data_IF_749393246802
#
_entry.id   IF_749393246802
#
_cell.length_a   1.000
_cell.length_b   1.000
_cell.length_c   1.000
_cell.angle_alpha   90.00
_cell.angle_beta   90.00
_cell.angle_gamma   90.00
#
_symmetry.space_group_name_H-M   'P 1'
#
loop_
_entity.id
_entity.type
_entity.pdbx_description
1 polymer ?
#
# COMPACT_ATOMS: atom_id res chain seq x y z
N UNK A 1 12.59 12.12 38.91
CA UNK A 1 13.04 10.97 38.06
C UNK A 1 11.93 10.46 36.97
N UNK A 2 11.92 11.76 35.87
CA UNK A 2 10.93 10.85 35.10
C UNK A 2 11.44 11.37 33.60
N UNK A 3 11.62 10.18 32.79
CA UNK A 3 12.50 10.26 31.31
C UNK A 3 13.45 8.91 30.81
N UNK A 4 13.59 8.15 31.48
CA UNK A 4 14.47 7.09 31.01
C UNK A 4 13.73 6.03 30.31
N UNK A 5 12.19 5.92 30.93
CA UNK A 5 11.74 4.41 29.60
C UNK A 5 11.14 5.03 28.77
N UNK A 6 10.94 6.26 28.34
CA UNK A 6 10.24 7.14 27.30
C UNK A 6 11.46 7.19 26.10
N UNK A 7 12.72 7.66 26.67
CA UNK A 7 13.42 7.24 25.79
C UNK A 7 13.98 6.02 25.48
N UNK A 8 14.43 4.75 26.02
CA UNK A 8 14.50 3.75 26.04
C UNK A 8 13.61 3.23 25.08
N UNK A 9 11.93 3.59 24.68
CA UNK A 9 10.91 3.21 23.88
C UNK A 9 11.73 4.40 22.58
N UNK A 10 12.00 5.11 22.69
CA UNK A 10 11.71 6.07 21.72
C UNK A 10 13.22 5.35 20.78
N UNK A 11 14.30 4.96 21.71
CA UNK A 11 15.76 4.37 21.09
C UNK A 11 15.37 2.88 20.07
N UNK A 12 14.20 2.18 20.53
CA UNK A 12 13.94 0.69 20.01
C UNK A 12 12.87 1.04 18.98
N UNK A 13 11.78 2.32 18.96
CA UNK A 13 11.30 2.59 17.98
C UNK A 13 12.47 3.01 16.68
N UNK A 14 13.11 3.88 17.01
CA UNK A 14 14.23 4.71 15.88
C UNK A 14 15.26 3.26 15.29
N UNK A 15 15.70 2.36 16.01
CA UNK A 15 16.47 1.16 15.83
C UNK A 15 15.59 0.06 14.74
N UNK A 16 14.28 0.47 14.83
CA UNK A 16 13.32 -0.56 13.94
C UNK A 16 12.98 0.04 12.52
N UNK A 17 13.04 1.03 12.62
CA UNK A 17 12.83 2.23 11.30
C UNK A 17 14.74 2.07 10.66
N UNK A 18 15.01 2.65 11.29
CA UNK A 18 16.56 2.21 10.88
C UNK A 18 16.78 0.69 10.13
N UNK A 19 15.97 -0.24 10.61
CA UNK A 19 16.17 -1.63 9.57
C UNK A 19 15.30 -1.59 8.72
N UNK A 20 14.62 -1.09 8.29
CA UNK A 20 13.43 -0.82 7.01
C UNK A 20 12.34 -1.12 7.78
N UNK A 21 11.61 -0.86 8.87
CA UNK A 21 10.73 -1.40 9.49
C UNK A 21 9.59 -0.48 9.41
N UNK A 22 7.99 -0.88 9.26
CA UNK A 22 7.17 0.09 8.37
C UNK A 22 5.55 0.54 9.50
N UNK A 23 6.12 1.58 10.22
CA UNK A 23 4.81 2.07 11.11
C UNK A 23 3.65 1.38 10.86
N UNK A 24 2.69 1.43 11.45
CA UNK A 24 1.11 1.00 11.08
C UNK A 24 0.64 2.21 11.57
N UNK A 25 -0.88 1.97 11.12
CA UNK A 25 -1.65 3.19 12.11
C UNK A 25 -2.27 2.40 13.31
N UNK A 26 -2.07 1.00 13.29
CA UNK A 26 -2.66 0.26 14.40
C UNK A 26 -1.74 0.28 15.48
N UNK A 27 -2.26 0.28 16.57
CA UNK A 27 -1.27 0.66 18.29
C UNK A 27 -1.56 -0.84 18.90
N UNK A 28 -0.58 -1.21 19.71
CA UNK A 28 -0.49 -1.99 20.64
C UNK A 28 -1.39 -1.90 22.12
N UNK A 29 -1.61 -2.55 22.97
CA UNK A 29 -2.68 -1.86 24.13
C UNK A 29 -1.86 -1.37 24.94
N UNK A 30 -0.38 -1.29 24.90
CA UNK A 30 0.63 -0.53 25.50
C UNK A 30 0.95 0.96 24.93
N UNK A 31 -0.23 1.20 23.69
CA UNK A 31 0.07 2.75 23.40
C UNK A 31 1.40 3.20 21.97
N UNK A 32 2.43 2.00 22.32
CA UNK A 32 2.96 2.08 21.01
C UNK A 32 2.07 1.89 19.56
N UNK A 33 2.87 2.38 18.36
CA UNK A 33 2.67 2.11 17.00
C UNK A 33 2.61 0.76 16.78
N UNK A 34 2.34 -0.24 15.89
CA UNK A 34 2.63 -1.64 15.34
C UNK A 34 3.68 -1.10 14.27
N UNK A 35 4.23 -2.32 14.31
CA UNK A 35 5.02 -2.87 13.11
C UNK A 35 5.23 -3.82 12.43
N UNK A 36 5.92 -3.38 10.22
CA UNK A 36 5.98 -4.35 10.07
C UNK A 36 7.23 -4.93 9.60
N UNK A 37 7.79 -6.02 9.81
CA UNK A 37 9.21 -5.95 9.37
C UNK A 37 9.16 -7.71 9.04
N UNK A 38 9.45 -7.70 7.70
CA UNK A 38 9.57 -8.86 7.39
C UNK A 38 8.74 -9.48 6.73
N UNK A 39 7.62 -9.33 6.78
CA UNK A 39 6.12 -9.67 7.04
C UNK A 39 5.76 -10.12 8.26
N UNK A 40 6.34 -9.28 9.49
CA UNK A 40 5.88 -9.47 10.70
C UNK A 40 5.32 -8.55 11.28
N UNK A 41 4.07 -8.52 11.83
CA UNK A 41 3.44 -7.62 12.77
C UNK A 41 4.18 -7.61 14.24
N UNK A 42 4.97 -6.25 14.74
CA UNK A 42 5.69 -6.94 15.68
C UNK A 42 5.43 -5.37 16.73
N UNK A 43 5.32 -5.48 17.94
CA UNK A 43 5.49 -4.34 18.84
C UNK A 43 6.72 -3.98 19.43
N UNK A 44 7.19 -2.51 19.31
CA UNK A 44 8.88 -2.40 19.67
C UNK A 44 8.99 -2.33 20.97
N UNK A 45 7.50 -2.56 21.80
CA UNK A 45 7.53 -2.16 23.35
C UNK A 45 7.60 -3.32 23.93
N UNK A 46 6.54 -4.34 23.63
CA UNK A 46 6.16 -5.32 24.49
C UNK A 46 6.80 -6.72 23.37
N UNK A 47 7.50 -6.83 22.35
CA UNK A 47 8.06 -7.79 21.76
C UNK A 47 9.65 -7.95 22.09
N UNK A 48 9.95 -7.61 23.45
CA UNK A 48 11.39 -7.82 23.84
C UNK A 48 11.66 -8.98 23.89
N UNK A 49 11.74 -10.08 22.75
CA UNK A 49 12.25 -11.23 22.75
C UNK A 49 13.65 -11.71 21.52
N UNK A 50 14.66 -11.66 21.26
CA UNK A 50 15.25 -12.25 20.41
C UNK A 50 14.77 -13.85 20.77
N UNK A 51 13.95 -14.27 19.63
CA UNK A 51 14.03 -15.44 19.41
C UNK A 51 13.58 -15.84 17.52
N UNK A 52 14.58 -16.25 16.99
CA UNK A 52 14.69 -16.88 15.69
C UNK A 52 13.15 -17.85 15.95
N UNK A 53 12.27 -17.51 15.40
CA UNK A 53 11.49 -18.97 14.79
C UNK A 53 10.09 -18.82 13.47
N UNK A 54 10.36 -19.28 12.39
CA UNK A 54 9.89 -19.40 11.38
C UNK A 54 8.63 -19.94 12.04
N UNK A 55 7.36 -19.21 11.73
CA UNK A 55 6.10 -19.89 11.26
C UNK A 55 4.84 -19.05 10.51
N UNK A 56 4.91 -19.19 9.96
CA UNK A 56 3.63 -18.68 8.93
C UNK A 56 2.20 -19.88 9.21
N UNK A 57 1.02 -19.71 8.86
CA UNK A 57 0.12 -18.51 9.74
C UNK A 57 -1.21 -19.09 10.08
N UNK A 58 -1.54 -18.66 11.01
CA UNK A 58 -2.77 -19.14 11.48
C UNK A 58 -3.91 -17.87 11.52
N UNK A 59 -4.78 -17.92 10.74
CA UNK A 59 -6.03 -17.33 10.83
C UNK A 59 -7.12 -17.86 12.09
N UNK A 60 -7.80 -17.11 12.60
CA UNK A 60 -8.68 -17.41 13.39
C UNK A 60 -9.20 -16.17 14.47
N UNK A 61 -10.31 -14.92 14.63
CA UNK A 61 -11.55 -15.28 13.42
C UNK A 61 -12.34 -14.38 14.02
N UNK A 62 -13.03 -13.63 13.79
CA UNK A 62 -14.41 -12.85 13.94
C UNK A 62 -14.47 -11.53 15.26
N UNK A 63 -14.34 -10.32 14.84
CA UNK A 63 -16.21 -10.23 14.13
C UNK A 63 -16.19 -8.69 13.82
N UNK A 64 -16.83 -7.90 12.53
CA UNK A 64 -17.64 -6.91 12.52
C UNK A 64 -17.18 -5.57 12.44
N UNK A 65 -16.99 -4.65 11.93
CA UNK A 65 -18.05 -3.55 10.95
C UNK A 65 -18.48 -2.88 12.08
N UNK A 66 -18.05 -1.37 12.35
CA UNK A 66 -18.83 -0.59 11.95
C UNK A 66 -17.75 0.98 11.37
N UNK A 67 -18.41 1.32 10.22
CA UNK A 67 -18.25 2.90 9.84
C UNK A 67 -19.68 3.74 10.38
N UNK A 68 -19.10 4.85 10.97
CA UNK A 68 -20.19 6.24 11.01
C UNK A 68 -19.06 7.46 11.69
N UNK A 69 -18.75 8.53 10.68
CA UNK A 69 -19.24 9.07 9.62
C UNK A 69 -20.36 10.19 10.13
N UNK A 70 -19.95 11.54 10.72
CA UNK A 70 -20.45 12.91 10.27
C UNK A 70 -19.43 14.13 10.35
N UNK A 71 -19.86 14.50 9.22
CA UNK A 71 -20.71 15.88 8.99
C UNK A 71 -21.41 15.86 7.27
N UNK A 72 -21.78 16.22 6.85
CA UNK A 72 -22.88 17.17 6.66
C UNK A 72 -22.36 18.11 6.32
N UNK A 73 -22.95 19.48 5.40
CA UNK A 73 -24.09 19.57 4.38
C UNK A 73 -23.60 20.83 3.29
N UNK A 74 -24.33 20.08 2.40
CA UNK A 74 -25.40 21.20 0.94
C UNK A 74 -24.61 21.28 -0.22
N UNK A 75 -24.83 21.32 -1.32
CA UNK A 75 -26.50 21.23 -1.47
C UNK A 75 -25.85 21.29 -3.45
N UNK A 76 -27.10 20.16 -4.30
CA UNK A 76 -27.31 20.40 -5.59
C UNK A 76 -27.70 19.17 -6.15
N UNK A 77 -28.67 18.81 -6.25
CA UNK A 77 -29.77 18.28 -7.01
C UNK A 77 -29.33 17.97 -8.99
N UNK A 78 -29.64 17.35 -9.90
CA UNK A 78 -30.47 16.50 -9.58
C UNK A 78 -30.97 14.77 -10.21
N UNK A 79 -31.88 14.58 -9.88
CA UNK A 79 -32.83 13.69 -10.58
C UNK A 79 -32.00 12.84 -11.68
N UNK A 80 -32.32 10.90 -11.36
CA UNK A 80 -33.27 10.74 -11.88
C UNK A 80 -33.22 8.76 -12.14
N UNK A 81 -34.07 8.21 -11.10
CA UNK A 81 -34.53 6.76 -11.33
C UNK A 81 -33.56 5.35 -11.73
N UNK A 82 -33.79 4.36 -10.71
CA UNK A 82 -33.79 3.31 -11.51
C UNK A 82 -34.51 3.28 -12.12
N UNK A 83 -32.95 1.92 -13.04
CA UNK A 83 -33.56 0.68 -14.07
C UNK A 83 -32.32 -0.34 -13.10
N UNK A 84 -32.86 -1.35 -12.49
CA UNK A 84 -32.05 -2.33 -12.78
C UNK A 84 -32.03 -2.97 -13.86
N UNK A 85 -31.40 -3.36 -14.38
CA UNK A 85 -30.99 -4.69 -15.50
C UNK A 85 -29.51 -5.31 -15.01
N UNK A 86 -29.50 -6.29 -14.70
CA UNK A 86 -28.52 -7.40 -14.65
C UNK A 86 -28.45 -8.16 -16.36
N UNK A 87 -27.58 -7.63 -16.89
CA UNK A 87 -27.20 -8.16 -17.99
C UNK A 87 -25.72 -8.98 -17.58
N UNK A 88 -26.16 -10.47 -17.46
CA UNK A 88 -24.65 -11.44 -17.57
C UNK A 88 -24.65 -11.08 -19.10
N UNK A 89 -23.60 -10.66 -19.37
CA UNK A 89 -22.78 -10.76 -20.62
C UNK A 89 -21.07 -11.19 -20.71
N UNK A 90 -20.96 -12.37 -20.39
CA UNK A 90 -19.38 -13.05 -20.15
C UNK A 90 -18.55 -12.56 -21.57
N UNK A 91 -17.77 -11.93 -21.05
CA UNK A 91 -16.31 -11.86 -22.81
C UNK A 91 -16.20 -10.26 -23.51
N UNK A 92 -16.47 -9.64 -22.92
CA UNK A 92 -16.02 -8.29 -23.30
C UNK A 92 -15.36 -7.28 -22.34
N UNK A 93 -15.67 -7.50 -21.08
CA UNK A 93 -15.08 -6.35 -20.16
C UNK A 93 -13.81 -6.65 -19.96
N UNK A 94 -13.28 -7.62 -20.00
CA UNK A 94 -11.54 -8.48 -19.65
C UNK A 94 -10.63 -7.74 -20.81
N UNK A 95 -11.29 -7.54 -21.79
CA UNK A 95 -10.41 -6.72 -23.06
C UNK A 95 -10.24 -5.33 -23.04
N UNK A 96 -11.31 -4.93 -22.48
CA UNK A 96 -11.49 -3.27 -21.86
C UNK A 96 -10.36 -2.95 -20.74
N UNK A 97 -10.42 -3.61 -20.18
CA UNK A 97 -9.90 -3.40 -18.87
C UNK A 97 -8.34 -3.57 -19.39
N UNK A 98 -8.17 -4.47 -19.78
CA UNK A 98 -6.50 -4.89 -20.35
C UNK A 98 -5.65 -3.40 -21.49
N UNK A 99 -6.78 -2.94 -21.97
CA UNK A 99 -6.70 -1.88 -22.71
C UNK A 99 -6.03 -0.63 -21.89
N UNK A 100 -7.41 -0.06 -21.22
CA UNK A 100 -7.20 0.91 -20.56
C UNK A 100 -5.85 0.46 -19.43
N UNK A 101 -5.60 -0.61 -19.15
CA UNK A 101 -4.19 -0.79 -18.04
C UNK A 101 -3.27 -0.36 -19.00
N UNK A 102 -3.15 -1.24 -20.31
CA UNK A 102 -1.82 -0.74 -21.09
C UNK A 102 -1.79 0.54 -21.44
N UNK A 103 -2.79 1.23 -21.46
CA UNK A 103 -2.82 2.93 -21.94
C UNK A 103 -2.17 4.00 -20.98
N UNK A 104 -2.68 3.25 -19.18
CA UNK A 104 -2.45 4.02 -18.37
C UNK A 104 -0.75 3.89 -18.14
N UNK A 105 -0.10 2.60 -18.17
CA UNK A 105 1.47 1.82 -17.68
C UNK A 105 1.89 2.80 -19.20
N UNK A 106 1.75 2.69 -20.29
CA UNK A 106 2.88 3.36 -21.06
C UNK A 106 3.13 5.17 -20.92
N UNK A 107 1.55 5.61 -20.48
CA UNK A 107 1.85 7.34 -19.87
C UNK A 107 2.45 7.25 -18.95
N UNK A 108 2.38 6.69 -17.67
CA UNK A 108 3.83 6.67 -16.51
C UNK A 108 4.97 6.23 -17.25
N UNK A 109 5.40 5.33 -18.04
CA UNK A 109 6.23 5.07 -18.48
C UNK A 109 7.03 6.44 -19.07
N UNK A 110 6.20 7.38 -20.27
CA UNK A 110 6.52 8.07 -20.41
C UNK A 110 7.01 9.96 -19.74
N UNK A 111 5.90 9.73 -18.69
CA UNK A 111 5.91 10.15 -17.97
C UNK A 111 7.18 10.68 -16.91
N UNK A 112 7.68 9.11 -16.98
CA UNK A 112 8.81 9.09 -15.56
C UNK A 112 10.18 9.42 -16.48
N UNK A 113 10.23 8.77 -17.78
CA UNK A 113 11.37 9.00 -18.55
C UNK A 113 11.39 10.10 -19.12
N UNK A 114 10.40 11.22 -19.19
CA UNK A 114 10.51 12.77 -19.40
C UNK A 114 11.11 13.33 -18.39
N UNK A 115 10.61 12.93 -17.24
CA UNK A 115 11.21 13.62 -15.51
C UNK A 115 12.82 12.81 -15.28
N UNK A 116 13.56 12.31 -16.67
CA UNK A 116 14.62 11.61 -15.96
C UNK A 116 15.68 12.36 -16.49
N UNK A 117 15.44 13.45 -17.77
CA UNK A 117 16.23 15.08 -18.51
C UNK A 117 16.46 15.26 -17.26
N UNK A 118 15.66 16.02 -16.51
CA UNK A 118 16.08 17.08 -15.38
C UNK A 118 16.82 16.17 -14.32
N UNK A 119 16.78 15.05 -13.74
CA UNK A 119 17.14 14.49 -12.35
C UNK A 119 18.66 14.53 -12.45
N UNK A 120 18.99 15.16 -11.17
CA UNK A 120 20.59 15.24 -10.68
C UNK A 120 20.60 14.29 -10.04
N UNK A 121 19.85 13.49 -9.14
CA UNK A 121 19.86 12.71 -8.16
C UNK A 121 20.73 10.64 -8.90
N UNK A 122 21.18 10.43 -8.16
CA UNK A 122 21.53 9.30 -8.98
C UNK A 122 20.73 8.18 -8.48
N UNK A 123 20.52 8.21 -6.77
CA UNK A 123 19.63 7.42 -6.47
C UNK A 123 17.35 7.00 -7.11
N UNK A 124 17.00 8.42 -7.07
CA UNK A 124 16.21 8.62 -8.00
C UNK A 124 16.25 8.18 -9.44
N UNK A 125 17.39 8.89 -9.86
CA UNK A 125 17.81 7.83 -11.32
C UNK A 125 17.67 6.53 -11.59
N UNK A 126 18.17 5.82 -10.57
CA UNK A 126 17.98 4.53 -10.16
C UNK A 126 16.53 4.03 -10.52
N UNK A 127 15.59 4.57 -9.28
CA UNK A 127 14.42 3.96 -8.77
C UNK A 127 13.38 4.56 -10.00
N UNK A 128 13.24 5.54 -10.46
CA UNK A 128 12.68 5.81 -11.86
C UNK A 128 12.97 4.80 -12.99
N UNK A 129 14.30 4.19 -13.34
CA UNK A 129 14.53 3.46 -14.50
C UNK A 129 13.95 2.20 -14.02
N UNK A 130 14.41 1.53 -12.41
CA UNK A 130 13.43 0.43 -12.36
C UNK A 130 11.92 0.63 -12.46
N UNK A 131 11.45 1.65 -11.95
CA UNK A 131 9.96 1.73 -12.26
C UNK A 131 9.59 1.79 -13.53
N UNK A 132 10.61 2.32 -14.68
CA UNK A 132 10.49 1.95 -16.53
C UNK A 132 10.40 0.97 -16.75
N UNK A 133 11.54 -0.23 -15.82
CA UNK A 133 11.50 -1.60 -16.51
C UNK A 133 10.44 -2.41 -16.00
N UNK A 134 9.60 -2.01 -14.85
CA UNK A 134 8.65 -2.87 -14.48
C UNK A 134 7.78 -2.85 -15.12
N UNK A 135 7.40 -1.20 -15.70
CA UNK A 135 5.87 -0.38 -16.69
C UNK A 135 6.26 -1.47 -18.43
N UNK A 136 7.35 -1.44 -18.63
CA UNK A 136 7.64 -2.08 -19.68
C UNK A 136 7.71 -3.87 -19.77
N UNK A 137 7.89 -4.11 -18.66
CA UNK A 137 7.71 -5.81 -18.38
C UNK A 137 6.14 -6.33 -18.07
N UNK A 138 5.60 -5.16 -17.98
CA UNK A 138 4.00 -5.06 -17.53
C UNK A 138 3.33 -5.36 -18.88
N UNK A 139 3.88 -4.41 -20.10
CA UNK A 139 3.29 -3.80 -21.68
C UNK A 139 4.10 -5.34 -22.16
N UNK A 140 5.08 -5.72 -21.76
CA UNK A 140 5.10 -7.19 -22.26
C UNK A 140 4.68 -8.39 -22.21
N UNK A 141 4.08 -8.55 -21.25
CA UNK A 141 2.93 -9.42 -20.48
C UNK A 141 1.78 -9.43 -21.24
N UNK A 142 1.29 -8.07 -21.45
CA UNK A 142 0.03 -7.62 -21.96
C UNK A 142 -0.27 -8.29 -23.26
N UNK A 143 0.68 -7.84 -23.58
CA UNK A 143 1.45 -8.45 -25.25
C UNK A 143 1.32 -9.74 -25.36
N UNK A 144 1.24 -10.47 -24.86
CA UNK A 144 1.62 -12.00 -24.89
C UNK A 144 0.32 -12.54 -24.81
N UNK A 145 -0.37 -11.68 -24.37
CA UNK A 145 -2.14 -12.25 -24.12
C UNK A 145 -2.61 -12.24 -24.84
N UNK A 146 -2.97 -11.34 -25.90
CA UNK A 146 -3.52 -11.14 -27.28
C UNK A 146 -2.98 -12.58 -28.55
#
# INVERSE_FOLDING_TARGET
MVGKDSDDNIQKITKLLEKGGTMLATHHECGAPMFRYQGKIICPVCDSQEKKQIVEPQETGKTETEKQQIDRIKQGQQKKNLAVQVQIAPQSADISQISEINDIIINKVRELAASLENEAEIARIKDKMECIEQGLKILKLLREQE
#
